data_IF_385945534353
#
_entry.id   IF_385945534353
#
_cell.length_a   1.000
_cell.length_b   1.000
_cell.length_c   1.000
_cell.angle_alpha   90.00
_cell.angle_beta   90.00
_cell.angle_gamma   90.00
#
_symmetry.space_group_name_H-M   'P 1'
#
loop_
_entity.id
_entity.type
_entity.pdbx_description
1 polymer ?
#
# COMPACT_ATOMS: atom_id res chain seq x y z
N UNK A 1 -75.39 83.16 27.55
CA UNK A 1 -74.21 83.36 25.59
C UNK A 1 -72.58 83.20 26.13
N UNK A 2 -72.46 83.75 27.56
CA UNK A 2 -71.00 84.30 28.07
C UNK A 2 -70.38 82.66 28.29
N UNK A 3 -71.13 82.47 29.08
CA UNK A 3 -70.72 80.57 29.19
C UNK A 3 -70.50 79.67 27.78
N UNK A 4 -71.05 80.25 26.81
CA UNK A 4 -71.04 79.30 25.80
C UNK A 4 -70.03 79.11 24.79
N UNK A 5 -69.80 80.44 24.47
CA UNK A 5 -68.73 81.05 24.13
C UNK A 5 -67.34 81.21 24.45
N UNK A 6 -67.30 81.02 25.74
CA UNK A 6 -65.83 80.47 26.25
C UNK A 6 -65.96 79.02 26.60
N UNK A 7 -66.76 78.26 26.79
CA UNK A 7 -66.61 76.97 26.32
C UNK A 7 -66.12 76.66 24.76
N UNK A 8 -66.81 77.26 23.70
CA UNK A 8 -66.35 76.85 22.45
C UNK A 8 -65.24 77.52 21.90
N UNK A 9 -64.56 78.76 22.53
CA UNK A 9 -63.08 79.11 22.30
C UNK A 9 -62.18 78.13 22.87
N UNK A 10 -62.69 77.37 24.35
CA UNK A 10 -61.64 76.74 25.12
C UNK A 10 -61.55 75.73 24.30
N UNK A 11 -62.58 74.57 23.40
CA UNK A 11 -62.43 73.70 22.38
C UNK A 11 -62.09 74.35 21.01
N UNK A 12 -62.10 75.51 20.93
CA UNK A 12 -61.26 75.55 19.56
C UNK A 12 -60.08 75.57 19.77
N UNK A 13 -59.29 76.48 21.13
CA UNK A 13 -58.05 76.21 21.63
C UNK A 13 -57.41 74.84 21.13
N UNK A 14 -58.13 73.63 22.05
CA UNK A 14 -57.67 72.43 22.44
C UNK A 14 -57.62 71.69 21.33
N UNK A 15 -58.15 72.00 20.09
CA UNK A 15 -58.63 71.44 18.62
C UNK A 15 -57.24 71.90 18.15
N UNK A 16 -56.90 73.21 18.08
CA UNK A 16 -55.59 73.83 18.00
C UNK A 16 -54.66 73.56 18.34
N UNK A 17 -54.52 73.22 19.50
CA UNK A 17 -53.60 72.32 20.37
C UNK A 17 -52.75 71.00 19.92
N UNK A 18 -53.91 70.60 19.73
CA UNK A 18 -53.67 68.89 19.14
C UNK A 18 -54.06 68.82 17.92
N UNK A 19 -53.65 69.71 16.80
CA UNK A 19 -53.86 69.85 15.25
C UNK A 19 -52.31 69.94 15.31
N UNK A 20 -51.73 71.40 16.15
CA UNK A 20 -50.00 71.65 16.39
C UNK A 20 -49.45 70.59 16.92
N UNK A 21 -49.55 70.37 18.07
CA UNK A 21 -48.85 68.93 18.31
C UNK A 21 -48.63 67.59 17.46
N UNK A 22 -49.73 67.33 16.93
CA UNK A 22 -49.61 66.40 15.31
C UNK A 22 -48.80 66.48 14.32
N UNK A 23 -49.18 67.99 14.46
CA UNK A 23 -48.25 68.41 13.15
C UNK A 23 -46.74 68.22 13.25
N UNK A 24 -46.35 68.75 14.62
CA UNK A 24 -44.95 68.77 14.85
C UNK A 24 -45.05 67.08 15.40
N UNK A 25 -45.29 66.37 15.47
CA UNK A 25 -45.19 64.96 16.00
C UNK A 25 -44.82 64.08 14.31
N UNK A 26 -45.56 64.69 13.34
CA UNK A 26 -45.37 63.98 12.18
C UNK A 26 -43.85 64.91 11.19
N UNK A 27 -43.70 65.70 11.55
CA UNK A 27 -42.75 66.81 11.26
C UNK A 27 -41.40 65.83 11.66
N UNK A 28 -41.67 65.85 13.13
CA UNK A 28 -40.15 64.84 13.58
C UNK A 28 -40.41 63.61 13.03
N UNK A 29 -41.36 62.75 12.85
CA UNK A 29 -41.39 61.45 12.09
C UNK A 29 -40.69 61.23 11.02
N UNK A 30 -40.60 62.10 9.60
CA UNK A 30 -40.35 62.77 8.24
C UNK A 30 -39.32 63.09 8.94
N UNK A 31 -38.31 64.06 9.68
CA UNK A 31 -36.92 64.06 9.86
C UNK A 31 -35.96 62.71 10.48
N UNK A 32 -36.87 61.75 10.73
CA UNK A 32 -36.54 60.37 11.12
C UNK A 32 -36.85 60.30 12.27
N UNK A 33 -37.20 61.12 13.36
CA UNK A 33 -36.84 60.86 14.70
C UNK A 33 -38.05 59.91 15.57
N UNK A 34 -37.85 58.52 15.43
CA UNK A 34 -38.86 57.63 16.12
C UNK A 34 -38.82 57.50 17.56
N UNK A 35 -38.56 58.73 18.24
CA UNK A 35 -38.76 58.85 19.91
C UNK A 35 -39.93 59.45 19.91
N UNK A 36 -40.41 60.35 18.81
CA UNK A 36 -41.18 61.04 18.82
C UNK A 36 -42.36 60.68 19.10
N UNK A 37 -43.36 61.65 20.72
CA UNK A 37 -43.96 60.54 21.59
C UNK A 37 -45.14 61.99 22.07
N UNK A 38 -46.12 62.52 21.32
CA UNK A 38 -47.08 62.86 21.68
C UNK A 38 -47.79 62.60 23.00
N UNK A 39 -47.31 63.24 24.21
CA UNK A 39 -47.61 63.61 25.75
C UNK A 39 -48.59 64.16 26.48
N UNK A 40 -48.90 65.32 25.51
CA UNK A 40 -50.12 65.93 26.01
C UNK A 40 -51.40 65.38 25.48
N UNK A 41 -52.42 65.53 26.63
CA UNK A 41 -54.05 64.91 26.02
C UNK A 41 -54.45 65.62 25.69
N UNK A 42 -55.67 65.17 24.19
CA UNK A 42 -56.25 65.60 23.12
C UNK A 42 -57.51 66.00 23.92
N UNK A 43 -58.13 66.64 23.06
CA UNK A 43 -59.82 66.41 23.47
C UNK A 43 -60.48 65.47 23.40
N UNK A 44 -61.30 64.40 23.97
CA UNK A 44 -62.07 63.42 24.04
C UNK A 44 -62.34 62.23 22.19
N UNK A 45 -62.78 63.24 21.49
CA UNK A 45 -62.60 62.91 20.17
C UNK A 45 -61.63 62.81 19.14
N UNK A 46 -60.55 63.33 19.82
CA UNK A 46 -58.94 63.66 19.03
C UNK A 46 -58.29 62.58 19.57
N UNK A 47 -58.33 61.99 20.65
CA UNK A 47 -57.57 61.14 22.11
C UNK A 47 -57.20 59.82 21.08
N UNK A 48 -58.07 59.10 20.24
CA UNK A 48 -57.64 57.97 19.80
C UNK A 48 -56.51 58.59 18.59
N UNK A 49 -56.55 59.91 17.73
CA UNK A 49 -55.27 59.94 17.01
C UNK A 49 -54.16 60.14 17.29
N UNK A 50 -53.98 60.55 18.59
CA UNK A 50 -52.90 60.73 19.59
C UNK A 50 -52.33 59.21 19.78
N UNK A 51 -53.35 58.57 19.90
CA UNK A 51 -52.73 57.01 20.59
C UNK A 51 -52.31 56.41 19.20
N UNK A 52 -53.07 56.47 18.20
CA UNK A 52 -52.92 55.98 16.95
C UNK A 52 -51.10 56.85 16.50
N UNK A 53 -51.15 57.79 16.18
CA UNK A 53 -49.43 57.94 16.52
C UNK A 53 -48.63 57.66 16.74
N UNK A 54 -49.05 57.38 18.82
CA UNK A 54 -48.30 57.28 19.28
C UNK A 54 -47.57 55.55 19.11
N UNK A 55 -48.85 55.00 18.93
CA UNK A 55 -48.15 53.37 18.42
C UNK A 55 -47.79 53.35 17.33
N UNK A 56 -48.02 53.84 15.98
CA UNK A 56 -47.35 53.40 14.75
C UNK A 56 -45.94 54.32 15.15
N UNK A 57 -45.05 55.35 15.75
CA UNK A 57 -43.97 55.76 15.81
C UNK A 57 -43.41 54.52 16.61
N UNK A 58 -44.14 53.95 17.71
CA UNK A 58 -43.49 52.71 18.22
C UNK A 58 -43.25 51.46 17.34
N UNK A 59 -44.00 51.10 16.57
CA UNK A 59 -44.04 50.23 16.05
C UNK A 59 -42.71 50.34 14.97
N UNK A 60 -43.14 51.39 14.38
CA UNK A 60 -41.40 51.55 13.12
C UNK A 60 -40.36 51.64 14.14
N UNK A 61 -40.25 52.32 15.55
CA UNK A 61 -38.86 52.03 16.13
C UNK A 61 -38.72 50.55 16.52
N UNK A 62 -39.84 50.05 16.87
CA UNK A 62 -39.41 48.65 17.03
C UNK A 62 -38.86 47.69 15.55
N UNK A 63 -39.67 47.89 14.37
CA UNK A 63 -38.99 47.33 12.97
C UNK A 63 -37.94 47.92 12.52
N UNK A 64 -37.48 49.36 13.08
CA UNK A 64 -35.98 49.69 12.64
C UNK A 64 -34.97 49.30 13.79
N UNK A 65 -35.72 49.22 14.94
CA UNK A 65 -34.66 48.62 15.85
C UNK A 65 -34.05 47.16 15.36
N UNK A 66 -35.21 46.15 15.06
CA UNK A 66 -34.73 44.60 14.51
C UNK A 66 -33.90 44.80 13.20
N UNK A 67 -34.28 45.69 12.47
CA UNK A 67 -33.82 45.61 11.04
C UNK A 67 -32.04 46.29 11.41
N UNK A 68 -31.57 46.73 12.58
CA UNK A 68 -30.50 47.28 12.51
C UNK A 68 -29.73 46.05 13.10
N UNK A 69 -30.06 45.52 14.31
CA UNK A 69 -29.55 43.97 14.94
C UNK A 69 -29.48 42.95 13.59
N UNK A 70 -30.31 42.69 13.13
CA UNK A 70 -30.00 41.94 11.91
C UNK A 70 -28.96 42.29 11.16
N UNK A 71 -28.87 43.38 10.49
CA UNK A 71 -27.90 44.14 9.49
C UNK A 71 -26.74 43.79 9.90
N UNK A 72 -26.60 44.14 11.69
CA UNK A 72 -25.34 43.80 12.20
C UNK A 72 -25.33 42.29 12.60
N UNK A 73 -26.20 41.23 12.34
CA UNK A 73 -25.89 39.97 12.87
C UNK A 73 -25.68 39.32 11.34
N UNK A 74 -25.75 40.00 10.19
CA UNK A 74 -25.45 40.00 8.72
C UNK A 74 -24.25 40.11 8.83
N UNK A 75 -23.50 40.85 9.24
CA UNK A 75 -22.07 41.44 8.87
C UNK A 75 -21.09 40.57 9.88
N UNK A 76 -21.59 40.23 10.89
CA UNK A 76 -20.99 39.36 11.62
C UNK A 76 -20.02 38.38 11.36
N UNK A 77 -21.46 37.35 10.92
CA UNK A 77 -21.92 36.31 9.98
C UNK A 77 -20.80 36.61 8.54
N UNK A 78 -20.91 37.38 7.53
CA UNK A 78 -20.22 38.12 6.91
C UNK A 78 -19.07 37.98 7.11
N UNK A 79 -18.51 38.24 7.96
CA UNK A 79 -16.54 38.46 8.54
C UNK A 79 -16.60 37.21 8.78
N UNK A 80 -17.27 36.43 9.90
CA UNK A 80 -17.10 34.61 10.17
C UNK A 80 -17.00 33.87 8.88
N UNK A 81 -17.83 33.96 7.94
CA UNK A 81 -17.74 33.10 6.36
C UNK A 81 -16.47 33.38 5.62
N UNK A 82 -16.06 34.73 5.50
CA UNK A 82 -14.66 35.19 4.74
C UNK A 82 -13.35 34.39 6.10
N UNK A 83 -13.30 34.38 7.53
CA UNK A 83 -12.21 33.49 8.11
C UNK A 83 -12.36 32.19 7.71
N UNK A 84 -13.71 31.96 7.53
CA UNK A 84 -13.79 30.55 7.46
C UNK A 84 -13.31 29.62 5.66
N UNK A 85 -13.55 30.85 4.68
CA UNK A 85 -13.39 30.62 3.49
C UNK A 85 -11.81 31.16 3.19
N UNK A 86 -10.83 31.39 4.29
CA UNK A 86 -9.42 31.90 4.15
C UNK A 86 -8.94 30.59 4.74
N UNK A 87 -9.45 29.95 5.95
CA UNK A 87 -9.35 28.66 6.62
C UNK A 87 -9.40 27.74 5.52
N UNK A 88 -10.51 27.85 4.78
CA UNK A 88 -10.25 26.47 3.66
C UNK A 88 -9.51 26.82 2.50
N UNK A 89 -9.34 28.10 2.12
CA UNK A 89 -7.86 28.61 1.10
C UNK A 89 -6.60 28.12 1.80
N UNK A 90 -6.49 28.00 2.79
CA UNK A 90 -5.03 27.47 2.94
C UNK A 90 -4.84 25.29 3.21
N UNK A 91 -6.29 25.41 3.59
CA UNK A 91 -6.04 23.50 3.49
C UNK A 91 -6.18 23.40 2.36
N UNK A 92 -6.49 24.15 1.22
CA UNK A 92 -6.99 23.86 0.06
C UNK A 92 -5.54 23.59 -0.47
N UNK A 93 -4.58 24.44 -0.27
CA UNK A 93 -3.59 24.91 -0.69
C UNK A 93 -2.55 23.67 -0.10
N UNK A 94 -2.65 23.45 0.94
CA UNK A 94 -1.82 22.47 1.55
C UNK A 94 -1.98 20.78 1.01
N UNK A 95 -3.36 20.74 0.59
CA UNK A 95 -4.35 19.39 0.00
C UNK A 95 -3.24 19.44 -1.36
N UNK A 96 -3.20 20.41 -1.97
CA UNK A 96 -2.67 20.65 -3.59
C UNK A 96 -1.27 19.96 -3.69
N UNK A 97 -0.43 20.85 -2.54
CA UNK A 97 0.93 20.00 -2.43
C UNK A 97 1.15 18.91 -1.96
N UNK A 98 0.07 18.14 -1.24
CA UNK A 98 0.46 16.74 -0.70
C UNK A 98 -0.52 16.19 -2.07
N UNK A 99 -0.94 16.06 -2.81
CA UNK A 99 -1.64 15.38 -3.96
C UNK A 99 -0.17 15.30 -5.26
N UNK A 100 0.34 16.98 -5.58
CA UNK A 100 1.79 16.93 -6.43
C UNK A 100 2.38 15.59 -5.79
N UNK A 101 2.77 15.68 -4.31
CA UNK A 101 4.01 15.02 -3.89
C UNK A 101 3.40 13.27 -3.80
N UNK A 102 2.08 12.95 -3.64
CA UNK A 102 1.85 11.84 -3.93
C UNK A 102 1.53 11.31 -5.32
N UNK A 103 1.17 12.36 -6.76
CA UNK A 103 1.04 11.90 -7.99
C UNK A 103 2.63 11.56 -7.89
N UNK A 104 3.46 12.56 -8.02
CA UNK A 104 5.31 12.15 -8.14
C UNK A 104 5.30 10.94 -7.18
N UNK A 105 5.28 10.32 -6.26
CA UNK A 105 5.92 9.14 -5.38
C UNK A 105 4.83 7.88 -6.42
N UNK A 106 3.54 8.41 -6.87
CA UNK A 106 2.88 6.99 -7.32
C UNK A 106 3.75 6.76 -8.88
N UNK A 107 3.80 8.07 -9.77
CA UNK A 107 4.98 7.43 -10.65
C UNK A 107 5.86 6.79 -10.66
N UNK A 108 6.44 7.40 -9.31
CA UNK A 108 7.78 6.67 -9.25
C UNK A 108 7.52 4.78 -8.88
N UNK A 109 6.40 4.35 -8.19
CA UNK A 109 5.81 3.64 -8.20
C UNK A 109 5.72 2.72 -8.85
N UNK A 110 5.05 2.88 -10.14
CA UNK A 110 4.43 2.55 -11.12
C UNK A 110 5.33 2.22 -12.13
N UNK A 111 6.54 2.76 -12.29
CA UNK A 111 7.64 2.76 -12.81
C UNK A 111 8.49 1.69 -12.43
N UNK A 112 8.62 1.51 -11.01
CA UNK A 112 9.26 0.92 -10.52
C UNK A 112 8.63 -0.37 -10.42
N UNK A 113 7.34 -0.60 -10.33
CA UNK A 113 6.45 -1.77 -11.11
C UNK A 113 6.61 -2.49 -12.02
N UNK A 114 6.51 -1.80 -12.92
CA UNK A 114 6.74 -1.90 -14.27
C UNK A 114 8.17 -2.69 -14.79
N UNK A 115 9.28 -2.24 -13.62
CA UNK A 115 10.61 -2.75 -14.40
C UNK A 115 10.69 -3.97 -13.36
N UNK A 116 10.13 -3.90 -12.33
CA UNK A 116 9.77 -5.32 -11.23
C UNK A 116 8.71 -6.58 -12.46
N UNK A 117 8.34 -6.15 -12.95
CA UNK A 117 7.52 -7.29 -14.06
C UNK A 117 8.27 -7.55 -15.04
N UNK A 118 8.83 -6.27 -15.93
CA UNK A 118 9.97 -6.83 -16.71
C UNK A 118 11.29 -8.07 -16.27
N UNK A 119 11.46 -7.54 -15.24
CA UNK A 119 12.60 -8.60 -14.71
C UNK A 119 12.02 -9.65 -13.83
N UNK A 120 11.00 -9.80 -14.43
CA UNK A 120 10.57 -11.38 -13.61
C UNK A 120 9.87 -11.96 -14.89
N UNK A 121 9.35 -11.41 -15.73
CA UNK A 121 9.50 -11.93 -17.13
C UNK A 121 10.56 -12.71 -17.71
N UNK A 122 11.71 -12.01 -17.57
CA UNK A 122 13.39 -12.43 -18.08
C UNK A 122 13.28 -13.11 -17.17
N UNK A 123 13.17 -13.11 -15.70
CA UNK A 123 13.73 -14.68 -14.99
C UNK A 123 12.29 -15.85 -15.00
N UNK A 124 11.55 -15.83 -15.82
CA UNK A 124 10.60 -16.75 -16.07
C UNK A 124 11.59 -17.30 -17.10
N UNK A 125 11.94 -16.64 -18.46
CA UNK A 125 12.73 -17.18 -19.54
C UNK A 125 13.80 -18.02 -19.18
N UNK A 126 14.48 -17.66 -18.26
CA UNK A 126 16.09 -18.34 -17.81
C UNK A 126 15.53 -19.42 -17.03
N UNK A 127 14.38 -19.32 -16.12
CA UNK A 127 13.76 -20.74 -15.66
C UNK A 127 14.00 -21.74 -16.80
N UNK A 128 13.27 -21.22 -17.57
CA UNK A 128 12.22 -22.09 -18.53
C UNK A 128 14.12 -22.87 -19.08
N UNK A 129 14.51 -21.96 -19.64
CA UNK A 129 15.97 -22.43 -20.01
C UNK A 129 17.40 -23.28 -19.45
N UNK A 130 16.91 -22.84 -18.15
CA UNK A 130 17.87 -23.68 -16.85
C UNK A 130 16.51 -25.14 -16.87
N UNK A 131 15.61 -25.39 -17.00
CA UNK A 131 14.65 -26.45 -16.97
C UNK A 131 14.88 -27.58 -18.07
N UNK A 132 15.30 -26.77 -19.18
CA UNK A 132 15.70 -27.61 -20.26
C UNK A 132 16.95 -27.84 -20.75
N UNK A 133 17.61 -27.33 -20.31
CA UNK A 133 18.71 -27.94 -19.81
C UNK A 133 19.47 -28.71 -18.65
N UNK A 134 18.49 -29.00 -17.79
CA UNK A 134 18.60 -29.78 -16.70
C UNK A 134 18.16 -31.21 -17.16
N UNK A 135 17.21 -31.21 -18.34
CA UNK A 135 16.42 -32.22 -18.63
C UNK A 135 17.35 -32.83 -19.78
N UNK A 136 18.03 -31.78 -20.49
CA UNK A 136 18.98 -32.31 -21.59
C UNK A 136 19.97 -33.04 -20.78
N UNK A 137 20.56 -32.52 -19.78
CA UNK A 137 22.09 -33.16 -19.20
C UNK A 137 21.16 -34.59 -18.59
N UNK A 138 20.32 -34.87 -18.06
CA UNK A 138 19.41 -35.76 -17.08
C UNK A 138 19.98 -36.74 -18.25
N UNK A 139 19.35 -36.96 -19.86
CA UNK A 139 19.20 -37.58 -20.93
C UNK A 139 20.70 -37.84 -21.32
N UNK A 140 22.00 -36.92 -21.36
CA UNK A 140 23.61 -37.80 -21.18
C UNK A 140 23.99 -38.44 -20.14
N UNK A 141 23.62 -37.83 -18.58
CA UNK A 141 24.07 -38.96 -17.90
C UNK A 141 23.60 -40.17 -18.19
N UNK A 142 22.35 -40.58 -18.22
CA UNK A 142 21.56 -41.83 -18.35
C UNK A 142 22.04 -42.29 -19.70
N UNK A 143 22.72 -41.69 -20.82
CA UNK A 143 23.63 -43.09 -21.98
C UNK A 143 25.24 -42.64 -21.15
N UNK A 144 25.64 -42.06 -19.94
CA UNK A 144 26.17 -42.19 -19.59
C UNK A 144 26.24 -43.34 -18.73
N UNK A 145 25.28 -43.93 -17.75
CA UNK A 145 25.46 -44.71 -17.19
C UNK A 145 25.44 -46.39 -18.33
N UNK A 146 24.26 -46.08 -19.17
CA UNK A 146 24.21 -47.31 -19.92
C UNK A 146 25.61 -47.52 -20.50
N UNK A 147 26.15 -46.71 -20.80
CA UNK A 147 27.66 -46.79 -21.48
C UNK A 147 28.76 -47.51 -20.46
N UNK A 148 28.91 -47.20 -19.04
CA UNK A 148 29.01 -48.06 -17.79
C UNK A 148 28.84 -49.24 -17.47
N UNK A 149 27.33 -49.61 -17.87
CA UNK A 149 26.89 -50.87 -17.58
C UNK A 149 27.32 -51.96 -18.37
N UNK A 150 27.71 -51.43 -20.04
CA UNK A 150 28.66 -52.46 -21.07
C UNK A 150 30.14 -52.30 -20.90
N UNK A 151 30.77 -51.48 -20.00
CA UNK A 151 31.87 -51.48 -19.64
C UNK A 151 32.27 -52.67 -18.58
N UNK A 152 31.25 -52.25 -17.30
CA UNK A 152 31.00 -53.60 -16.49
C UNK A 152 31.18 -54.46 -16.78
N UNK A 153 29.63 -55.33 -17.70
CA UNK A 153 29.66 -56.67 -18.55
C UNK A 153 30.82 -56.70 -19.20
N UNK A 154 31.48 -56.13 -19.92
CA UNK A 154 32.84 -56.27 -20.61
C UNK A 154 33.89 -56.87 -20.34
N UNK A 155 34.22 -56.15 -19.04
CA UNK A 155 35.00 -56.65 -17.45
C UNK A 155 34.53 -57.64 -17.02
N UNK A 156 33.52 -58.30 -16.90
CA UNK A 156 32.98 -59.26 -16.07
C UNK A 156 33.51 -60.23 -17.14
N UNK A 157 33.09 -60.59 -18.69
CA UNK A 157 33.61 -61.07 -19.70
C UNK A 157 35.04 -61.41 -19.98
N UNK A 158 35.38 -60.71 -19.76
CA UNK A 158 37.24 -60.55 -19.98
C UNK A 158 37.81 -61.22 -18.29
N UNK A 159 37.07 -61.18 -17.22
CA UNK A 159 37.62 -62.01 -16.17
C UNK A 159 37.31 -63.29 -16.30
N UNK A 160 35.98 -63.93 -16.87
CA UNK A 160 35.81 -65.32 -17.45
C UNK A 160 37.04 -66.11 -18.49
N UNK A 161 37.03 -65.20 -19.35
CA UNK A 161 38.44 -65.48 -20.27
C UNK A 161 39.83 -65.84 -19.58
N UNK A 162 39.92 -64.87 -18.54
CA UNK A 162 41.33 -64.55 -17.89
C UNK A 162 41.30 -66.17 -17.60
N UNK A 163 40.16 -66.60 -16.25
CA UNK A 163 39.74 -68.02 -15.69
C UNK A 163 39.97 -68.56 -16.32
N UNK A 164 39.56 -69.05 -18.04
CA UNK A 164 39.90 -70.17 -19.27
C UNK A 164 41.03 -70.19 -19.35
N UNK A 165 42.27 -69.18 -19.33
CA UNK A 165 43.10 -68.84 -19.64
C UNK A 165 44.17 -69.51 -18.46
N UNK A 166 44.07 -69.13 -17.39
CA UNK A 166 44.75 -69.94 -16.39
C UNK A 166 44.08 -71.39 -15.86
N UNK A 167 43.62 -71.87 -16.46
CA UNK A 167 42.57 -73.66 -16.76
C UNK A 167 43.38 -73.90 -17.57
N UNK A 168 43.97 -73.67 -18.80
CA UNK A 168 44.50 -73.99 -19.91
C UNK A 168 45.86 -73.67 -19.20
N UNK A 169 46.73 -73.27 -18.96
CA UNK A 169 47.57 -73.14 -18.02
C UNK A 169 47.95 -74.07 -17.31
N UNK A 170 47.21 -74.19 -16.32
CA UNK A 170 47.39 -75.46 -15.08
C UNK A 170 47.14 -77.20 -15.85
N UNK A 171 46.52 -77.01 -16.89
CA UNK A 171 46.43 -77.93 -17.85
C UNK A 171 47.73 -78.52 -18.35
N UNK A 172 47.98 -77.36 -19.54
CA UNK A 172 49.26 -77.55 -20.20
C UNK A 172 50.34 -77.89 -19.53
N UNK A 173 50.48 -77.39 -18.06
CA UNK A 173 51.93 -77.47 -17.13
C UNK A 173 51.38 -78.98 -16.63
N UNK A 174 50.78 -79.56 -16.60
CA UNK A 174 50.54 -80.82 -16.32
C UNK A 174 50.10 -81.98 -17.17
N UNK A 175 50.07 -81.76 -18.13
CA UNK A 175 50.32 -82.24 -19.47
C UNK A 175 52.02 -82.15 -19.60
N UNK A 176 52.48 -81.03 -19.41
CA UNK A 176 54.06 -81.12 -19.46
C UNK A 176 54.72 -81.98 -19.20
N UNK A 177 54.22 -81.94 -17.54
CA UNK A 177 54.79 -82.94 -16.49
C UNK A 177 54.48 -84.03 -16.53
N UNK A 178 53.66 -84.39 -17.08
CA UNK A 178 53.33 -85.46 -17.52
C UNK A 178 54.09 -86.25 -18.78
N UNK A 179 54.39 -85.73 -19.74
CA UNK A 179 55.28 -86.14 -20.70
C UNK A 179 57.16 -86.10 -20.42
N UNK A 180 57.03 -85.52 -19.29
CA UNK A 180 58.70 -85.34 -18.99
C UNK A 180 58.56 -86.25 -18.57
N UNK A 181 57.74 -87.07 -17.27
CA UNK A 181 57.92 -87.98 -16.56
C UNK A 181 58.07 -89.07 -18.02
N UNK A 182 57.14 -89.29 -18.26
CA UNK A 182 57.37 -90.60 -19.88
C UNK A 182 58.31 -90.53 -20.31
N UNK A 183 59.04 -89.36 -20.82
CA UNK A 183 60.20 -89.35 -21.58
C UNK A 183 61.52 -89.53 -20.57
N UNK A 184 61.35 -89.25 -19.01
CA UNK A 184 62.58 -90.10 -18.68
C UNK A 184 62.37 -91.35 -17.88
N UNK A 185 61.10 -92.17 -18.39
CA UNK A 185 60.84 -93.56 -18.36
C UNK A 185 61.25 -94.29 -19.55
N UNK A 186 61.35 -93.66 -20.91
CA UNK A 186 62.30 -93.94 -21.90
C UNK A 186 63.35 -93.83 -22.23
N UNK A 187 64.42 -93.45 -20.87
CA UNK A 187 65.61 -93.32 -21.00
C UNK A 187 66.63 -92.36 -21.95
N UNK A 188 67.35 -92.79 -22.88
CA UNK A 188 68.15 -92.09 -23.55
C UNK A 188 67.34 -91.82 -24.88
N UNK A 189 66.46 -92.51 -25.42
CA UNK A 189 65.96 -92.50 -26.08
C UNK A 189 64.56 -91.34 -26.16
N UNK A 190 64.11 -90.95 -25.15
CA UNK A 190 63.57 -89.81 -24.55
C UNK A 190 64.10 -88.30 -24.15
N UNK A 191 65.55 -88.34 -24.43
CA UNK A 191 66.08 -86.89 -23.83
C UNK A 191 65.71 -85.94 -24.60
N UNK A 192 65.68 -86.19 -25.88
CA UNK A 192 64.61 -85.02 -26.60
C UNK A 192 63.61 -84.73 -26.51
N UNK A 193 62.50 -85.31 -26.05
CA UNK A 193 61.42 -84.73 -25.27
C UNK A 193 61.17 -84.53 -24.01
N UNK A 194 62.22 -84.88 -23.17
CA UNK A 194 62.22 -84.15 -21.78
C UNK A 194 62.73 -82.65 -21.76
N UNK A 195 63.47 -82.16 -22.59
CA UNK A 195 64.04 -80.76 -22.82
C UNK A 195 62.66 -80.30 -23.34
N UNK A 196 61.68 -80.42 -24.42
CA UNK A 196 60.49 -80.15 -24.81
C UNK A 196 59.43 -80.04 -23.87
N UNK A 197 59.39 -80.96 -23.10
CA UNK A 197 58.74 -81.26 -21.68
C UNK A 197 58.88 -80.22 -20.99
N UNK A 198 59.91 -79.81 -20.51
CA UNK A 198 60.42 -78.89 -19.64
C UNK A 198 60.42 -77.37 -20.39
N UNK A 199 60.68 -77.10 -21.18
CA UNK A 199 60.10 -75.44 -21.96
C UNK A 199 58.64 -75.46 -21.99
N UNK A 200 57.64 -76.69 -22.41
CA UNK A 200 56.62 -76.20 -22.15
C UNK A 200 55.97 -76.35 -20.80
N UNK A 201 56.71 -77.14 -20.11
CA UNK A 201 56.10 -76.21 -18.33
C UNK A 201 56.81 -75.17 -17.98
N UNK A 202 57.92 -74.73 -18.28
CA UNK A 202 58.44 -73.10 -17.98
C UNK A 202 57.38 -72.19 -18.77
N UNK A 203 56.88 -72.41 -19.86
CA UNK A 203 56.11 -71.68 -20.45
C UNK A 203 54.48 -71.84 -20.14
N UNK A 204 54.10 -72.86 -19.69
CA UNK A 204 52.41 -73.00 -18.74
C UNK A 204 52.82 -72.08 -17.73
N UNK A 205 53.86 -72.07 -16.99
CA UNK A 205 54.13 -71.70 -15.59
C UNK A 205 54.34 -70.04 -16.06
N UNK A 206 54.63 -69.49 -16.83
CA UNK A 206 54.78 -68.07 -17.53
C UNK A 206 53.14 -67.82 -17.71
N UNK A 207 52.29 -68.36 -18.65
CA UNK A 207 51.02 -68.09 -18.88
C UNK A 207 50.48 -67.80 -18.14
N UNK A 208 50.54 -69.16 -16.84
CA UNK A 208 49.69 -68.64 -15.52
C UNK A 208 49.80 -67.73 -14.99
N UNK A 209 51.36 -67.23 -14.40
CA UNK A 209 51.72 -66.19 -13.67
C UNK A 209 50.88 -64.99 -14.91
N UNK A 210 51.53 -64.86 -16.33
CA UNK A 210 50.31 -63.48 -16.94
C UNK A 210 48.93 -63.36 -16.62
N UNK A 211 48.32 -64.68 -16.80
CA UNK A 211 46.94 -64.52 -16.72
C UNK A 211 46.57 -63.90 -15.08
N UNK A 212 47.24 -64.37 -13.92
CA UNK A 212 47.39 -64.01 -12.50
C UNK A 212 47.15 -62.50 -12.57
N UNK A 213 47.51 -61.88 -13.30
CA UNK A 213 48.50 -60.72 -12.98
C UNK A 213 47.54 -59.93 -13.81
N UNK A 214 46.80 -60.13 -14.77
CA UNK A 214 45.76 -59.75 -15.50
C UNK A 214 44.71 -60.15 -14.96
N UNK A 215 44.31 -61.03 -14.18
CA UNK A 215 43.51 -61.30 -13.22
C UNK A 215 42.88 -60.12 -12.71
N UNK A 216 44.55 -59.38 -11.67
CA UNK A 216 44.35 -58.72 -10.60
C UNK A 216 44.08 -57.54 -11.29
N UNK A 217 44.20 -56.64 -12.76
CA UNK A 217 44.40 -55.87 -13.16
C UNK A 217 42.79 -55.86 -13.53
N UNK A 218 42.21 -56.83 -14.17
CA UNK A 218 40.66 -56.89 -14.54
C UNK A 218 40.28 -56.51 -13.67
N UNK A 219 39.99 -56.95 -11.99
CA UNK A 219 39.58 -57.16 -10.80
C UNK A 219 39.63 -55.39 -10.44
N UNK A 220 40.87 -54.92 -10.16
CA UNK A 220 40.89 -53.68 -9.65
C UNK A 220 40.01 -52.84 -10.88
N UNK A 221 40.09 -52.50 -12.59
CA UNK A 221 39.19 -52.30 -13.47
C UNK A 221 37.57 -52.49 -13.14
N UNK A 222 37.58 -53.64 -12.83
CA UNK A 222 36.43 -53.98 -12.50
C UNK A 222 35.46 -52.93 -11.14
N UNK A 223 36.57 -52.91 -9.93
CA UNK A 223 36.35 -52.12 -8.74
C UNK A 223 36.09 -50.97 -9.40
N UNK A 224 36.79 -50.03 -10.09
CA UNK A 224 36.99 -48.45 -10.94
C UNK A 224 35.45 -48.29 -11.38
N UNK A 225 35.53 -49.31 -12.34
CA UNK A 225 34.09 -49.31 -12.96
C UNK A 225 32.75 -48.82 -12.34
N UNK A 226 32.91 -49.95 -11.57
CA UNK A 226 31.62 -50.29 -10.29
C UNK A 226 31.36 -48.41 -9.09
N UNK A 227 32.73 -48.23 -9.31
CA UNK A 227 32.55 -46.81 -8.07
C UNK A 227 32.52 -46.00 -9.62
N UNK A 228 32.94 -45.98 -10.81
CA UNK A 228 32.16 -44.93 -12.25
C UNK A 228 30.42 -44.60 -12.29
N UNK A 229 30.13 -46.30 -12.21
CA UNK A 229 28.39 -46.12 -11.92
C UNK A 229 28.07 -45.90 -10.70
N UNK A 230 28.67 -45.90 -9.76
CA UNK A 230 27.99 -44.95 -8.62
C UNK A 230 27.58 -43.43 -8.39
N UNK A 231 29.24 -43.13 -8.90
CA UNK A 231 28.94 -41.55 -9.17
C UNK A 231 28.32 -40.83 -10.66
N UNK A 232 28.19 -41.99 -11.17
CA UNK A 232 27.37 -41.65 -12.13
C UNK A 232 25.92 -41.20 -11.78
N UNK A 233 25.47 -42.26 -11.21
CA UNK A 233 23.93 -42.44 -10.57
C UNK A 233 23.95 -41.32 -9.77
N UNK A 234 24.44 -40.76 -9.12
CA UNK A 234 24.69 -39.63 -7.57
C UNK A 234 24.36 -38.71 -8.66
N UNK A 235 25.31 -38.16 -9.68
CA UNK A 235 25.07 -37.16 -10.21
C UNK A 235 23.41 -37.55 -10.87
N UNK A 236 22.91 -38.36 -11.54
CA UNK A 236 21.38 -38.57 -12.16
C UNK A 236 20.78 -38.11 -11.12
N UNK A 237 20.77 -38.34 -10.04
CA UNK A 237 19.90 -38.09 -8.87
C UNK A 237 19.72 -36.81 -8.30
N UNK A 238 21.19 -35.80 -8.28
CA UNK A 238 21.56 -34.96 -8.08
C UNK A 238 20.72 -33.66 -9.10
N UNK A 239 21.22 -34.42 -10.49
CA UNK A 239 20.58 -33.07 -11.39
C UNK A 239 19.01 -33.37 -11.73
N UNK A 240 18.11 -34.87 -11.15
CA UNK A 240 16.53 -34.96 -10.97
C UNK A 240 16.18 -33.89 -9.79
N UNK A 241 16.79 -33.69 -8.81
CA UNK A 241 16.72 -32.59 -7.42
C UNK A 241 16.60 -31.38 -7.86
N UNK A 242 17.51 -31.00 -8.74
CA UNK A 242 18.20 -29.72 -9.12
C UNK A 242 17.08 -29.19 -10.07
N UNK A 243 15.98 -30.37 -11.05
CA UNK A 243 14.82 -30.12 -12.02
C UNK A 243 14.20 -30.12 -11.40
N UNK A 244 13.43 -30.56 -10.06
CA UNK A 244 12.09 -29.96 -9.38
C UNK A 244 12.50 -28.79 -8.51
N UNK A 245 13.75 -28.04 -8.39
CA UNK A 245 13.95 -27.26 -7.72
C UNK A 245 13.80 -26.34 -8.86
N UNK A 246 13.83 -26.03 -9.91
CA UNK A 246 13.41 -25.31 -11.36
C UNK A 246 12.44 -24.85 -11.62
N UNK A 247 11.67 -26.16 -11.27
CA UNK A 247 9.79 -25.96 -11.33
C UNK A 247 8.98 -25.25 -9.90
N UNK A 248 9.64 -25.57 -9.25
CA UNK A 248 9.62 -25.07 -7.96
C UNK A 248 9.41 -23.76 -8.00
N UNK A 249 10.84 -23.01 -8.55
CA UNK A 249 11.29 -21.46 -8.87
C UNK A 249 10.09 -21.01 -9.57
N UNK A 250 9.63 -21.92 -11.11
CA UNK A 250 9.04 -21.17 -11.88
C UNK A 250 7.68 -21.16 -11.35
N UNK A 251 7.39 -21.61 -10.46
CA UNK A 251 5.77 -21.73 -10.25
C UNK A 251 6.29 -20.05 -9.40
N UNK A 252 7.12 -19.99 -8.71
CA UNK A 252 7.41 -18.78 -7.89
C UNK A 252 7.33 -17.46 -8.64
N UNK A 253 8.40 -17.58 -9.52
CA UNK A 253 8.48 -16.35 -10.66
C UNK A 253 7.07 -16.09 -11.45
N UNK A 254 6.64 -17.14 -11.61
CA UNK A 254 4.89 -17.30 -12.07
C UNK A 254 4.24 -16.21 -11.50
N UNK A 255 4.07 -16.76 -10.32
CA UNK A 255 3.05 -16.22 -9.28
C UNK A 255 3.64 -14.76 -9.06
N UNK A 256 4.98 -14.21 -9.50
CA UNK A 256 5.61 -12.85 -9.17
C UNK A 256 4.97 -11.67 -10.45
N UNK A 257 5.38 -12.27 -11.48
CA UNK A 257 4.02 -12.06 -12.89
C UNK A 257 2.85 -11.19 -12.23
N UNK A 258 2.29 -12.45 -12.19
CA UNK A 258 0.54 -12.38 -12.07
C UNK A 258 0.50 -11.34 -10.73
N UNK A 259 1.16 -11.45 -9.20
CA UNK A 259 0.83 -10.00 -8.79
C UNK A 259 1.41 -9.02 -9.12
N UNK A 260 2.59 -8.62 -10.09
CA UNK A 260 2.97 -7.65 -10.03
C UNK A 260 2.16 -6.85 -11.31
N UNK A 261 1.51 -7.78 -12.34
CA UNK A 261 0.54 -7.42 -13.12
C UNK A 261 -0.75 -6.99 -12.30
N UNK A 262 -1.26 -7.66 -11.39
CA UNK A 262 -2.63 -7.39 -10.12
C UNK A 262 -2.04 -5.71 -9.43
N UNK A 263 -1.19 -5.41 -9.14
CA UNK A 263 -0.43 -4.34 -8.32
C UNK A 263 -0.37 -3.25 -9.68
N UNK A 264 0.05 -3.33 -10.85
CA UNK A 264 0.13 -1.90 -12.33
C UNK A 264 -2.07 -1.85 -11.98
N UNK A 265 -2.51 -2.74 -11.87
CA UNK A 265 -3.95 -2.33 -12.60
C UNK A 265 -4.33 -1.68 -10.86
N UNK A 266 -3.66 -2.31 -9.99
CA UNK A 266 -4.70 -1.19 -8.51
C UNK A 266 -3.87 0.06 -8.58
N UNK A 267 -2.55 0.38 -9.22
CA UNK A 267 -1.92 1.36 -9.14
C UNK A 267 -2.74 2.16 -10.26
N UNK A 268 -2.93 1.73 -11.11
CA UNK A 268 -4.13 2.68 -12.10
C UNK A 268 -5.08 3.39 -11.64
N UNK A 269 -5.82 2.72 -11.10
CA UNK A 269 -6.93 2.89 -10.19
C UNK A 269 -6.70 4.07 -9.08
N UNK A 270 -5.44 3.75 -8.07
CA UNK A 270 -5.33 5.05 -7.34
C UNK A 270 -4.62 6.19 -8.23
N UNK A 271 -4.04 6.26 -9.23
CA UNK A 271 -4.15 6.98 -10.40
C UNK A 271 -5.19 7.91 -10.58
N UNK A 272 -6.29 7.27 -11.02
CA UNK A 272 -7.21 7.79 -11.36
C UNK A 272 -8.05 8.31 -9.92
N UNK A 273 -8.29 7.93 -8.97
CA UNK A 273 -8.48 8.49 -7.71
C UNK A 273 -7.82 9.54 -6.74
N UNK A 274 -6.34 9.71 -7.77
CA UNK A 274 -5.74 11.03 -7.07
C UNK A 274 -6.07 12.20 -8.11
N UNK A 275 -6.49 11.72 -9.27
CA UNK A 275 -6.90 12.62 -10.72
C UNK A 275 -8.14 13.00 -9.87
N UNK A 276 -9.08 12.62 -9.85
CA UNK A 276 -10.42 13.21 -9.06
C UNK A 276 -10.13 13.84 -8.41
N UNK A 277 -9.60 13.23 -6.81
CA UNK A 277 -8.86 14.50 -5.91
C UNK A 277 -8.21 15.45 -6.26
N UNK A 278 -7.44 15.39 -7.06
CA UNK A 278 -6.90 16.90 -8.14
C UNK A 278 -7.80 17.97 -8.28
N UNK A 279 -9.23 16.98 -8.91
CA UNK A 279 -10.18 18.09 -9.42
C UNK A 279 -11.19 18.73 -8.30
N UNK A 280 -11.72 17.96 -7.74
CA UNK A 280 -12.32 18.42 -6.49
C UNK A 280 -11.16 19.26 -5.72
N UNK A 281 -10.02 19.56 -5.77
CA UNK A 281 -9.30 20.61 -5.17
C UNK A 281 -9.55 21.78 -5.62
N UNK A 282 -9.53 21.91 -6.79
CA UNK A 282 -9.24 22.73 -8.20
C UNK A 282 -10.74 23.46 -7.44
N UNK A 283 -11.86 22.71 -7.80
CA UNK A 283 -13.02 23.28 -7.34
C UNK A 283 -13.61 23.48 -5.60
N UNK A 284 -12.61 23.21 -5.36
CA UNK A 284 -12.75 23.75 -3.61
C UNK A 284 -11.98 25.27 -3.32
N UNK A 285 -10.89 25.93 -4.53
CA UNK A 285 -10.57 26.84 -4.91
C UNK A 285 -11.25 28.15 -5.62
N UNK A 286 -11.96 27.20 -6.09
CA UNK A 286 -13.05 28.10 -6.84
C UNK A 286 -14.49 28.66 -5.68
N UNK A 287 -14.56 27.43 -5.17
CA UNK A 287 -15.28 27.51 -4.31
C UNK A 287 -15.19 28.85 -3.59
N UNK A 288 -13.76 28.59 -3.00
CA UNK A 288 -13.39 29.18 -1.80
C UNK A 288 -13.62 30.85 -2.52
N UNK A 289 -13.21 31.36 -3.73
CA UNK A 289 -13.23 32.57 -3.93
C UNK A 289 -14.34 33.04 -4.30
N UNK A 290 -15.48 32.24 -4.70
CA UNK A 290 -17.07 32.43 -4.82
C UNK A 290 -17.46 32.91 -3.49
N UNK A 291 -17.08 32.03 -2.33
CA UNK A 291 -17.60 32.37 -0.47
C UNK A 291 -16.44 33.81 -0.56
N UNK A 292 -15.76 34.06 -0.46
CA UNK A 292 -15.09 34.81 -0.50
C UNK A 292 -15.52 36.57 -1.12
N UNK A 293 -16.19 36.67 -2.30
CA UNK A 293 -17.25 37.31 -2.63
C UNK A 293 -17.89 37.50 -2.52
N UNK A 294 -18.99 36.58 -2.09
CA UNK A 294 -20.22 37.17 -1.89
C UNK A 294 -20.55 37.01 -0.27
N UNK A 295 -19.24 36.91 0.45
CA UNK A 295 -18.91 37.09 1.98
C UNK A 295 -18.67 38.93 1.99
N UNK A 296 -17.86 38.96 0.83
CA UNK A 296 -17.72 41.06 0.62
C UNK A 296 -19.37 41.71 0.42
N UNK A 297 -19.69 40.99 -0.17
CA UNK A 297 -21.40 41.60 -0.86
C UNK A 297 -22.05 41.13 0.63
N UNK A 298 -22.56 40.24 1.39
CA UNK A 298 -23.41 40.68 2.19
C UNK A 298 -22.68 41.44 2.83
N UNK A 299 -21.54 41.81 3.46
CA UNK A 299 -21.08 42.92 4.72
C UNK A 299 -21.26 43.88 4.12
N UNK A 300 -21.00 44.41 2.93
CA UNK A 300 -21.48 45.53 1.75
C UNK A 300 -23.03 45.88 2.79
N UNK A 301 -23.98 45.38 1.48
CA UNK A 301 -25.57 45.18 1.74
C UNK A 301 -25.65 45.67 3.40
N UNK A 302 -25.04 44.32 4.37
CA UNK A 302 -25.47 44.94 5.29
C UNK A 302 -24.84 46.31 6.29
N UNK A 303 -23.66 46.82 5.84
CA UNK A 303 -23.46 48.10 6.18
C UNK A 303 -24.42 49.46 5.79
N UNK A 304 -24.73 48.67 4.63
CA UNK A 304 -25.65 50.08 3.65
C UNK A 304 -27.28 49.83 3.96
N UNK A 305 -27.31 48.88 4.42
CA UNK A 305 -28.82 48.48 5.37
C UNK A 305 -28.46 49.31 6.92
N UNK A 306 -27.54 49.06 7.72
CA UNK A 306 -27.26 49.67 8.77
C UNK A 306 -27.02 51.53 8.29
N UNK A 307 -26.68 51.44 7.63
CA UNK A 307 -26.29 53.16 7.13
C UNK A 307 -27.88 53.90 6.66
N UNK A 308 -29.07 52.62 5.95
CA UNK A 308 -29.90 53.44 5.79
C UNK A 308 -31.27 53.31 7.62
N UNK A 309 -30.78 52.49 8.18
CA UNK A 309 -31.38 52.45 9.71
C UNK A 309 -30.68 53.49 10.34
N UNK A 310 -29.69 53.75 10.12
CA UNK A 310 -29.48 54.77 11.51
C UNK A 310 -29.28 56.52 10.83
N UNK A 311 -30.35 56.48 9.50
CA UNK A 311 -31.16 57.40 9.49
C UNK A 311 -32.46 57.91 10.24
N UNK A 312 -32.57 56.95 11.18
CA UNK A 312 -33.92 57.11 11.97
C UNK A 312 -33.22 57.15 13.47
N UNK A 313 -33.89 57.91 14.25
CA UNK A 313 -33.88 58.00 15.35
C UNK A 313 -34.39 57.07 16.48
N UNK A 314 -34.10 55.84 16.61
CA UNK A 314 -34.46 54.59 17.46
C UNK A 314 -34.76 55.11 18.76
N UNK A 315 -33.60 56.04 19.61
CA UNK A 315 -33.73 55.95 20.73
C UNK A 315 -32.72 55.04 21.54
N UNK A 316 -31.88 55.61 22.34
CA UNK A 316 -30.53 54.46 22.96
C UNK A 316 -31.15 53.35 23.90
N UNK A 317 -32.36 54.03 24.15
CA UNK A 317 -33.27 53.37 25.60
C UNK A 317 -33.19 51.89 25.65
N UNK A 318 -32.61 51.14 25.03
CA UNK A 318 -32.67 49.62 25.59
C UNK A 318 -31.14 49.09 25.55
N UNK A 319 -30.77 49.12 26.59
CA UNK A 319 -29.25 47.83 26.91
C UNK A 319 -29.58 46.53 25.89
N UNK A 320 -29.25 46.86 24.08
CA UNK A 320 -29.54 45.60 23.84
C UNK A 320 -28.71 44.21 24.18
N UNK A 321 -29.94 43.47 25.39
CA UNK A 321 -28.96 42.57 25.98
C UNK A 321 -28.02 42.02 24.78
N UNK A 322 -26.64 42.18 25.29
CA UNK A 322 -26.14 41.47 23.99
C UNK A 322 -26.40 39.87 24.48
N UNK A 323 -26.39 39.36 23.06
CA UNK A 323 -26.51 38.36 22.84
C UNK A 323 -24.95 37.52 23.37
N UNK A 324 -25.37 37.28 24.50
CA UNK A 324 -23.68 36.43 25.22
C UNK A 324 -23.84 35.53 25.00
N UNK A 325 -23.25 34.60 23.74
CA UNK A 325 -23.20 33.11 23.20
C UNK A 325 -22.75 32.93 24.57
N UNK A 326 -23.84 32.15 24.69
CA UNK A 326 -23.76 30.90 26.33
C UNK A 326 -22.87 30.33 25.53
N UNK A 327 -21.58 30.46 26.20
CA UNK A 327 -20.63 29.59 25.93
C UNK A 327 -20.90 28.25 26.17
N UNK A 328 -20.58 27.61 24.81
CA UNK A 328 -20.75 26.81 24.23
C UNK A 328 -20.55 25.97 25.43
N UNK A 329 -21.02 24.78 26.45
CA UNK A 329 -20.70 23.70 26.99
C UNK A 329 -19.01 23.37 26.46
N UNK A 330 -18.27 23.54 26.20
CA UNK A 330 -17.18 22.69 26.20
C UNK A 330 -17.13 21.24 26.40
N UNK A 331 -18.35 20.64 26.08
CA UNK A 331 -18.44 18.97 26.69
C UNK A 331 -18.79 18.28 25.34
N UNK A 332 -17.70 18.04 24.87
CA UNK A 332 -17.66 16.39 24.54
C UNK A 332 -16.22 16.55 23.54
N UNK A 333 -15.39 15.98 24.33
CA UNK A 333 -14.36 14.42 23.81
C UNK A 333 -14.04 14.77 22.12
N UNK A 334 -13.55 15.58 21.06
CA UNK A 334 -13.68 15.45 19.95
C UNK A 334 -13.77 13.26 19.99
N UNK A 335 -14.74 12.91 19.29
CA UNK A 335 -15.14 11.76 18.79
C UNK A 335 -13.45 11.55 18.06
N UNK A 336 -13.21 10.14 18.00
CA UNK A 336 -11.73 10.10 17.14
C UNK A 336 -12.51 10.06 15.62
N UNK A 337 -11.96 10.29 14.68
CA UNK A 337 -12.22 10.65 13.64
C UNK A 337 -12.51 9.46 12.87
N UNK A 338 -13.29 8.68 12.30
CA UNK A 338 -13.60 6.86 12.19
C UNK A 338 -11.76 6.80 11.46
N UNK A 339 -11.01 7.31 10.38
CA UNK A 339 -9.36 7.16 9.91
C UNK A 339 -8.91 7.11 11.85
N UNK A 340 -8.89 7.70 12.73
CA UNK A 340 -7.98 7.20 13.89
C UNK A 340 -8.35 6.24 14.14
N UNK A 341 -9.45 5.87 14.89
CA UNK A 341 -10.49 4.61 15.13
C UNK A 341 -10.08 3.26 14.19
N UNK A 342 -9.69 3.49 13.11
CA UNK A 342 -9.03 2.46 12.08
C UNK A 342 -7.81 1.92 12.25
N UNK A 343 -6.85 3.37 12.36
CA UNK A 343 -5.64 3.01 12.42
C UNK A 343 -4.91 2.67 13.93
N UNK A 344 -6.36 2.98 15.11
CA UNK A 344 -5.59 2.51 16.41
C UNK A 344 -6.42 0.80 16.02
N UNK A 345 -7.30 0.16 15.68
CA UNK A 345 -7.58 -1.09 15.48
C UNK A 345 -6.65 -1.59 14.44
N UNK A 346 -6.06 -1.45 13.48
CA UNK A 346 -5.24 -1.93 12.59
C UNK A 346 -3.61 -1.80 13.60
N UNK A 347 -3.30 -1.14 14.12
CA UNK A 347 -2.07 -0.98 15.32
C UNK A 347 -2.59 -1.81 16.40
N UNK A 348 -4.05 -2.50 16.83
CA UNK A 348 -3.74 -2.97 18.07
C UNK A 348 -3.60 -4.74 17.50
N UNK A 349 -4.32 -4.49 16.13
CA UNK A 349 -3.41 -5.95 15.23
C UNK A 349 -2.33 -6.69 14.93
N UNK A 350 -1.17 -5.50 15.29
CA UNK A 350 0.19 -6.07 14.94
C UNK A 350 0.86 -5.96 16.44
N UNK A 351 -0.19 -5.70 17.65
CA UNK A 351 0.40 -5.63 18.28
C UNK A 351 -0.02 -6.47 19.92
N UNK A 352 -0.04 -7.45 19.05
CA UNK A 352 -0.20 -8.69 19.96
C UNK A 352 1.14 -9.11 20.04
N UNK A 353 1.76 -9.05 20.94
CA UNK A 353 2.90 -9.75 21.72
C UNK A 353 2.81 -11.03 22.53
N UNK A 354 2.61 -12.06 21.63
CA UNK A 354 3.35 -13.50 21.98
C UNK A 354 3.18 -13.42 23.51
N UNK A 355 2.66 -13.74 24.37
CA UNK A 355 2.98 -14.31 25.75
C UNK A 355 4.35 -14.69 26.07
N UNK A 356 5.72 -13.63 26.62
CA UNK A 356 6.91 -14.31 26.94
C UNK A 356 6.73 -15.48 27.80
N UNK A 357 7.21 -16.37 27.14
CA UNK A 357 7.36 -17.67 28.21
C UNK A 357 8.87 -17.63 28.48
N UNK A 358 9.40 -17.39 29.73
CA UNK A 358 10.61 -17.41 30.67
C UNK A 358 11.57 -18.91 30.32
N UNK A 359 12.38 -18.32 29.95
CA UNK A 359 13.65 -19.07 30.28
C UNK A 359 14.41 -19.61 28.87
N UNK A 360 15.90 -18.77 28.38
CA UNK A 360 17.29 -19.65 29.60
C UNK A 360 18.08 -18.45 28.35
N UNK A 361 18.92 -18.19 29.86
CA UNK A 361 20.28 -17.18 29.28
C UNK A 361 20.80 -17.77 28.73
N UNK A 362 22.17 -17.42 27.57
CA UNK A 362 23.55 -17.76 27.54
C UNK A 362 23.44 -17.66 25.82
N UNK A 363 24.86 -16.88 25.95
CA UNK A 363 25.72 -16.93 24.56
C UNK A 363 25.25 -16.16 23.62
N UNK A 364 26.04 -14.91 24.01
CA UNK A 364 26.55 -13.93 22.81
C UNK A 364 28.00 -14.49 22.00
N UNK A 365 27.62 -14.68 21.11
CA UNK A 365 28.39 -14.84 19.89
C UNK A 365 29.19 -14.21 19.47
N UNK A 366 29.84 -12.83 19.07
CA UNK A 366 30.43 -12.20 18.16
C UNK A 366 30.75 -12.14 16.70
N UNK A 367 29.68 -11.91 16.05
CA UNK A 367 30.25 -11.58 14.32
C UNK A 367 30.52 -10.07 13.53
N UNK A 368 31.87 -10.29 13.59
CA UNK A 368 32.80 -9.11 13.30
C UNK A 368 33.08 -10.17 11.80
N UNK A 369 33.03 -9.10 10.64
CA UNK A 369 33.65 -9.54 9.49
C UNK A 369 33.51 -10.69 8.71
N UNK A 370 33.12 -10.49 7.42
CA UNK A 370 33.20 -11.10 5.96
C UNK A 370 32.54 -10.78 5.47
#
# INVERSE_FOLDING_TARGET
>A
RESRTAAMEADTRALKLAVDALGGGLMQLSEGDLCAEIRGPFPADLERLRNDFNQVTLHLRTVMGEIAANSSSIRANGQQMRSAADDLARRTEQQAASLEETSAALSEITATVQSATHRAEEASHMVDDARDFTEKSGLVVNDAMAAMERIEDATGEIGKIINVIDEIAFQTNLLALNAGVEAARAGDAGKGFAVVAQEVRALAGRAAEAARDIKSLVGRSSEEVKTGVELVTATGDALHRIGEDVLRINEHVKAIVTSAREQSVGLSEINSAVGQMDQVTQQNAAMVEQTNAASHTLAGDAENLSRLVGQFQVGSDQPVAAYRPEPAQVASKPRPSPAKALIEKVAGTFNRTTPASSSNAAVAEHWEEF
#
